data_IF_914721530074
#
_entry.id   IF_914721530074
#
_cell.length_a   1.000
_cell.length_b   1.000
_cell.length_c   1.000
_cell.angle_alpha   90.00
_cell.angle_beta   90.00
_cell.angle_gamma   90.00
#
_symmetry.space_group_name_H-M   'P 1'
#
loop_
_entity.id
_entity.type
_entity.pdbx_description
1 polymer ?
#
# COMPACT_ATOMS: atom_id res chain seq x y z
N UNK A 1 -10.53 -17.86 38.74
CA UNK A 1 -9.27 -16.31 39.11
C UNK A 1 -8.22 -16.36 38.72
N UNK A 2 -8.23 -15.38 37.44
CA UNK A 2 -6.89 -14.99 36.80
C UNK A 2 -7.02 -15.36 35.59
N UNK A 3 -8.20 -14.96 34.67
CA UNK A 3 -7.37 -14.15 33.31
C UNK A 3 -6.05 -13.86 32.98
N UNK A 4 -6.27 -13.92 31.79
CA UNK A 4 -5.46 -12.96 30.80
C UNK A 4 -5.30 -13.77 29.36
N UNK A 5 -6.89 -13.46 29.12
CA UNK A 5 -6.66 -12.37 27.75
C UNK A 5 -5.54 -12.17 26.87
N UNK A 6 -4.51 -13.17 25.94
CA UNK A 6 -3.90 -12.69 25.08
C UNK A 6 -4.43 -11.69 24.45
N UNK A 7 -3.78 -10.70 24.31
CA UNK A 7 -3.75 -9.20 24.04
C UNK A 7 -3.90 -9.55 22.11
N UNK A 8 -4.94 -9.36 21.52
CA UNK A 8 -4.91 -8.62 20.71
C UNK A 8 -3.87 -8.07 20.03
N UNK A 9 -2.57 -8.40 19.52
CA UNK A 9 -1.63 -7.69 19.44
C UNK A 9 -2.35 -6.77 17.88
N UNK A 10 -2.69 -5.96 18.64
CA UNK A 10 -3.68 -4.91 17.31
C UNK A 10 -1.81 -4.80 16.41
N UNK A 11 -1.80 -5.63 15.44
CA UNK A 11 -0.88 -4.94 14.27
C UNK A 11 -0.95 -3.44 13.61
N UNK A 12 0.09 -2.85 14.85
CA UNK A 12 -0.29 -1.84 14.10
C UNK A 12 -0.46 -1.72 12.79
N UNK A 13 -1.10 -0.63 12.14
CA UNK A 13 -1.07 -0.85 10.75
C UNK A 13 0.48 -0.06 9.90
N UNK A 14 1.22 -0.91 9.90
CA UNK A 14 2.75 -0.68 8.74
C UNK A 14 2.19 0.46 8.14
N UNK A 15 3.35 1.53 8.23
CA UNK A 15 3.53 2.73 7.36
C UNK A 15 2.92 2.63 5.94
N UNK A 16 1.80 2.78 5.52
CA UNK A 16 1.45 2.73 4.23
C UNK A 16 1.54 3.96 3.28
N UNK A 17 2.25 3.80 2.52
CA UNK A 17 2.47 5.24 1.77
C UNK A 17 1.55 5.00 0.77
N UNK A 18 0.97 5.64 0.23
CA UNK A 18 0.26 6.37 -1.11
C UNK A 18 1.13 6.13 -2.59
N UNK A 19 0.29 5.23 -3.56
CA UNK A 19 1.13 5.40 -4.99
C UNK A 19 -0.07 5.47 -5.20
N UNK A 20 -0.14 6.42 -6.59
CA UNK A 20 -0.60 6.51 -7.96
C UNK A 20 -0.39 5.77 -9.22
N UNK A 21 -1.05 4.75 -9.64
CA UNK A 21 -0.75 3.88 -10.50
C UNK A 21 -0.87 4.79 -12.11
N UNK A 22 0.16 5.06 -12.64
CA UNK A 22 -0.03 5.76 -13.79
C UNK A 22 0.03 5.04 -15.19
N UNK A 23 0.74 3.69 -15.03
CA UNK A 23 0.55 2.57 -16.57
C UNK A 23 -1.17 2.42 -16.21
N UNK A 24 -0.56 2.40 -18.28
CA UNK A 24 -1.86 2.42 -19.39
C UNK A 24 -2.98 1.18 -18.75
N UNK A 25 -2.32 0.35 -18.33
CA UNK A 25 -3.11 -0.83 -18.69
C UNK A 25 -3.05 -1.08 -16.89
N UNK A 26 -3.42 -0.03 -15.83
CA UNK A 26 -3.03 -0.80 -14.91
C UNK A 26 -2.40 -1.40 -14.13
N UNK A 27 -1.99 -1.27 -13.01
CA UNK A 27 -1.47 -2.25 -11.99
C UNK A 27 -2.06 -3.32 -11.05
N UNK A 28 -2.18 -4.59 -10.93
CA UNK A 28 -2.18 -5.66 -10.17
C UNK A 28 -1.20 -5.59 -8.48
N UNK A 29 -1.78 -5.35 -7.84
CA UNK A 29 -1.22 -5.20 -6.57
C UNK A 29 -2.53 -6.03 -5.25
N UNK A 30 -1.93 -7.31 -4.86
CA UNK A 30 -2.62 -7.79 -3.89
C UNK A 30 -3.84 -8.84 -4.36
N UNK A 31 -3.68 -9.18 -5.29
CA UNK A 31 -4.56 -9.56 -6.15
C UNK A 31 -5.80 -8.89 -6.77
N UNK A 32 -6.14 -7.37 -6.45
CA UNK A 32 -6.44 -6.45 -7.09
C UNK A 32 -6.04 -5.97 -8.28
N UNK A 33 -6.94 -5.96 -9.51
CA UNK A 33 -6.04 -4.81 -10.32
C UNK A 33 -6.65 -3.08 -10.43
N UNK A 34 -5.78 -2.32 -10.46
CA UNK A 34 -6.11 -1.11 -10.06
C UNK A 34 -5.73 -0.06 -11.29
N UNK A 35 -6.99 0.25 -12.22
CA UNK A 35 -6.45 1.49 -13.29
C UNK A 35 -5.87 2.40 -13.30
N UNK A 36 -5.25 2.93 -14.18
CA UNK A 36 -4.63 4.06 -14.21
C UNK A 36 -5.24 5.31 -14.09
N UNK A 37 -4.87 5.81 -12.88
CA UNK A 37 -5.37 7.00 -11.97
C UNK A 37 -5.42 6.45 -10.65
N UNK A 38 -5.87 5.25 -10.43
CA UNK A 38 -6.40 5.00 -8.97
C UNK A 38 -4.94 5.21 -7.88
N UNK A 39 -5.42 5.49 -6.69
CA UNK A 39 -4.85 5.70 -5.64
C UNK A 39 -4.52 4.56 -4.44
N UNK A 40 -3.88 3.45 -4.74
CA UNK A 40 -3.25 2.45 -3.30
C UNK A 40 -2.53 2.96 -2.26
N UNK A 41 -3.17 2.36 -0.80
CA UNK A 41 -2.38 2.11 0.20
C UNK A 41 -1.09 1.20 0.11
N UNK A 42 0.09 1.33 0.19
CA UNK A 42 1.01 -0.19 -0.09
C UNK A 42 2.03 0.15 0.73
N UNK A 43 2.83 -0.71 0.92
CA UNK A 43 3.96 -0.84 1.90
C UNK A 43 5.22 0.30 1.39
N UNK A 44 6.25 1.11 1.81
CA UNK A 44 7.12 1.35 1.44
C UNK A 44 8.03 0.61 0.37
N UNK A 45 7.78 -0.72 0.65
CA UNK A 45 8.89 -0.99 -0.12
C UNK A 45 7.98 -1.80 -1.65
N UNK A 46 6.99 -1.84 -1.03
CA UNK A 46 5.97 -2.26 -2.27
C UNK A 46 6.25 -0.72 -3.11
N UNK A 47 5.91 0.77 -2.78
CA UNK A 47 5.98 1.26 -3.48
C UNK A 47 6.95 1.59 -4.26
N UNK A 48 8.45 1.73 -3.86
CA UNK A 48 9.75 1.35 -4.47
C UNK A 48 9.71 0.47 -5.22
N UNK A 49 8.59 -1.08 -5.44
CA UNK A 49 8.73 -1.62 -6.48
C UNK A 49 7.82 -1.09 -7.63
N UNK A 50 6.85 -0.59 -7.12
CA UNK A 50 5.78 -0.61 -7.76
C UNK A 50 6.32 1.16 -9.00
N UNK A 51 7.18 1.91 -8.45
CA UNK A 51 7.98 2.92 -8.88
C UNK A 51 8.92 2.64 -9.85
N UNK A 52 9.99 1.71 -9.60
CA UNK A 52 10.88 0.52 -10.54
C UNK A 52 10.12 0.05 -11.42
N UNK A 53 9.53 -0.58 -11.25
CA UNK A 53 8.58 -1.19 -12.34
C UNK A 53 7.67 -0.01 -13.73
N UNK A 54 7.64 1.15 -13.13
CA UNK A 54 6.98 2.19 -14.09
C UNK A 54 5.97 1.71 -13.71
N UNK A 55 5.22 1.14 -12.51
CA UNK A 55 3.71 1.18 -12.76
C UNK A 55 3.02 2.49 -12.05
N UNK A 56 3.28 3.23 -11.44
CA UNK A 56 2.66 4.01 -10.79
C UNK A 56 4.17 4.92 -9.82
N UNK A 57 3.73 6.17 -9.55
CA UNK A 57 4.44 7.23 -8.61
C UNK A 57 4.03 7.15 -7.24
N UNK A 58 4.73 7.40 -6.25
CA UNK A 58 4.62 7.87 -4.74
C UNK A 58 3.46 9.25 -4.68
N UNK A 59 2.59 9.13 -4.26
CA UNK A 59 1.34 10.16 -3.97
C UNK A 59 1.98 11.02 -3.32
N UNK A 60 2.41 11.98 -3.54
CA UNK A 60 2.87 13.30 -2.34
C UNK A 60 1.98 13.38 -1.14
N UNK A 61 2.73 12.79 -0.22
CA UNK A 61 1.76 13.57 1.16
C UNK A 61 2.39 15.16 0.97
N UNK A 62 1.30 16.14 0.65
CA UNK A 62 1.55 17.34 0.96
C UNK A 62 2.00 17.20 2.72
N UNK A 63 2.86 17.92 3.03
CA UNK A 63 3.33 17.82 4.25
C UNK A 63 2.71 19.40 4.82
#
# INVERSE_FOLDING_TARGET
>A
MKNDKTASVAEQPKPTVKVVITKENGHRHAGTKHPKGAVIDVSEADAKYIVDVKAGELAKEDK
#
